data_IF_132020668623
#
_entry.id   IF_132020668623
#
_cell.length_a   1.000
_cell.length_b   1.000
_cell.length_c   1.000
_cell.angle_alpha   90.00
_cell.angle_beta   90.00
_cell.angle_gamma   90.00
#
_symmetry.space_group_name_H-M   'P 1'
#
loop_
_entity.id
_entity.type
_entity.pdbx_description
1 polymer ?
#
# COMPACT_ATOMS: atom_id res chain seq x y z
N UNK A 1 16.18 -2.97 7.31
CA UNK A 1 16.60 -4.55 6.98
C UNK A 1 15.55 -5.02 6.42
N UNK A 2 14.93 -5.50 6.87
CA UNK A 2 14.02 -6.79 6.57
C UNK A 2 13.65 -6.84 4.77
N UNK A 3 13.33 -5.52 4.43
CA UNK A 3 13.22 -4.80 3.13
C UNK A 3 14.47 -5.34 2.12
N UNK A 4 15.33 -4.30 2.76
CA UNK A 4 16.52 -4.45 1.73
C UNK A 4 17.74 -5.89 1.66
N UNK A 5 17.18 -6.97 2.29
CA UNK A 5 17.63 -8.16 2.32
C UNK A 5 16.68 -8.55 1.44
N UNK A 6 15.89 -8.15 1.39
CA UNK A 6 14.76 -8.90 0.26
C UNK A 6 15.27 -7.87 -1.32
N UNK A 7 16.01 -7.44 -1.36
CA UNK A 7 16.50 -6.57 -2.54
C UNK A 7 15.45 -5.30 -3.00
N UNK A 8 14.63 -5.17 -2.04
CA UNK A 8 13.59 -4.03 -2.13
C UNK A 8 14.28 -2.48 -1.31
N UNK A 9 14.47 -1.59 -1.91
CA UNK A 9 15.43 -0.36 -1.22
C UNK A 9 14.09 0.36 -0.86
N UNK A 10 14.01 1.06 0.56
CA UNK A 10 12.99 1.86 0.87
C UNK A 10 13.28 3.16 0.80
N UNK A 11 13.18 4.36 -0.25
CA UNK A 11 13.19 5.45 -0.49
C UNK A 11 12.53 6.61 0.41
N UNK A 12 11.92 6.59 1.49
CA UNK A 12 11.17 7.13 2.85
C UNK A 12 10.33 6.37 3.40
N UNK A 13 10.06 6.44 4.49
CA UNK A 13 9.33 6.01 5.77
C UNK A 13 9.00 6.87 6.38
N UNK A 14 7.86 6.72 7.18
CA UNK A 14 6.77 7.36 8.46
C UNK A 14 6.52 5.84 9.36
N UNK A 15 7.00 6.49 10.59
CA UNK A 15 6.74 5.48 11.61
C UNK A 15 5.16 6.86 12.33
N UNK A 16 3.98 6.12 12.52
CA UNK A 16 3.11 6.98 13.02
C UNK A 16 3.04 6.07 14.35
N UNK A 17 4.09 5.69 15.34
CA UNK A 17 4.60 5.52 16.54
C UNK A 17 3.61 5.04 17.74
N UNK A 18 2.37 4.16 17.10
CA UNK A 18 1.21 3.49 17.41
C UNK A 18 1.85 2.25 18.21
N UNK A 19 1.51 1.80 19.42
CA UNK A 19 2.12 0.88 20.72
C UNK A 19 1.24 -0.53 20.38
N UNK A 20 -0.06 0.26 20.24
CA UNK A 20 -0.95 -1.32 19.97
C UNK A 20 -2.04 -1.27 18.55
N UNK A 21 -2.82 -2.12 18.24
CA UNK A 21 -3.29 -2.59 17.30
C UNK A 21 -4.84 -1.51 17.32
N UNK A 22 -5.48 -1.49 18.37
CA UNK A 22 -6.97 -0.26 18.70
C UNK A 22 -6.13 1.41 17.91
N UNK A 23 -5.31 1.45 18.30
CA UNK A 23 -4.46 2.64 18.25
C UNK A 23 -4.35 2.67 16.50
N UNK A 24 -3.52 1.78 16.20
CA UNK A 24 -3.47 1.92 14.71
C UNK A 24 -4.81 1.62 13.92
N UNK A 25 -5.59 0.55 14.39
CA UNK A 25 -7.34 0.51 13.77
C UNK A 25 -7.88 2.10 13.82
N UNK A 26 -7.88 2.86 14.65
CA UNK A 26 -8.29 3.98 14.49
C UNK A 26 -7.74 4.91 14.07
N UNK A 27 -6.64 5.00 13.02
CA UNK A 27 -6.04 6.17 12.53
C UNK A 27 -6.86 6.13 11.40
N UNK A 28 -6.83 8.03 11.01
CA UNK A 28 -6.86 8.21 9.59
C UNK A 28 -5.80 7.62 8.96
N UNK A 29 -5.42 7.28 8.45
CA UNK A 29 -4.89 6.26 7.69
C UNK A 29 -4.72 7.14 6.06
N UNK A 30 -5.96 7.53 5.79
CA UNK A 30 -6.28 8.06 4.40
C UNK A 30 -5.61 9.57 4.06
N UNK A 31 -5.69 10.56 5.29
CA UNK A 31 -5.36 11.52 5.66
C UNK A 31 -3.60 11.18 5.70
N UNK A 32 -3.24 10.20 6.29
CA UNK A 32 -1.43 10.35 6.94
C UNK A 32 -1.14 9.93 5.67
N UNK A 33 -1.35 9.13 4.43
CA UNK A 33 -0.94 9.07 3.36
C UNK A 33 -0.88 9.99 2.48
N UNK A 34 -1.88 10.49 2.32
CA UNK A 34 -1.90 11.53 1.86
C UNK A 34 -0.55 13.05 1.60
N UNK A 35 -0.77 13.29 3.43
CA UNK A 35 0.13 14.29 3.77
C UNK A 35 1.21 13.84 3.43
N UNK A 36 2.20 12.01 3.77
CA UNK A 36 3.36 11.82 3.79
C UNK A 36 3.85 11.51 2.15
N UNK A 37 2.43 11.52 1.28
CA UNK A 37 2.63 11.83 0.16
C UNK A 37 3.26 12.98 -0.84
N UNK A 38 2.41 13.77 0.23
CA UNK A 38 3.01 15.04 -0.44
C UNK A 38 4.25 15.81 0.28
N UNK A 39 4.69 15.32 1.38
CA UNK A 39 6.50 15.58 1.70
C UNK A 39 7.11 15.06 0.83
N UNK A 40 7.19 13.87 0.28
CA UNK A 40 7.91 13.40 -0.59
C UNK A 40 8.50 14.27 -1.47
N UNK A 41 10.08 14.18 -2.16
CA UNK A 41 10.32 15.03 -2.98
C UNK A 41 10.46 14.36 -4.58
N UNK A 42 9.95 13.22 -5.08
CA UNK A 42 9.89 12.47 -5.94
C UNK A 42 8.55 11.36 -5.41
N UNK A 43 7.62 11.16 -6.54
CA UNK A 43 6.43 10.68 -6.47
C UNK A 43 6.40 9.35 -7.23
N UNK A 44 7.19 9.04 -7.61
CA UNK A 44 7.86 7.80 -8.41
C UNK A 44 7.54 6.30 -8.03
N UNK A 45 7.67 6.39 -6.80
CA UNK A 45 7.86 4.84 -6.39
C UNK A 45 6.54 4.48 -5.53
N UNK A 46 5.93 3.16 -5.66
CA UNK A 46 4.76 2.62 -4.92
C UNK A 46 4.77 3.11 -3.54
N UNK A 47 3.51 2.87 -2.20
CA UNK A 47 3.52 2.99 -1.00
C UNK A 47 2.93 1.61 -0.62
N UNK A 48 3.65 1.47 0.77
CA UNK A 48 3.83 0.47 1.60
C UNK A 48 2.94 0.75 3.23
N UNK A 49 1.97 0.21 2.98
CA UNK A 49 1.33 0.22 4.60
C UNK A 49 1.24 -1.33 4.94
N UNK A 50 2.56 -1.07 6.09
CA UNK A 50 3.00 -2.38 6.29
C UNK A 50 1.94 -3.65 7.32
N UNK A 51 1.32 -2.93 8.50
CA UNK A 51 0.91 -2.32 9.40
C UNK A 51 -0.68 -3.59 9.01
N UNK A 52 -0.47 -4.40 9.77
CA UNK A 52 -1.62 -5.49 9.80
C UNK A 52 -3.08 -5.16 10.62
N UNK A 53 -3.03 -4.30 11.63
CA UNK A 53 -3.84 -4.03 11.84
C UNK A 53 -4.51 -2.80 11.15
N UNK A 54 -4.39 -2.28 10.49
CA UNK A 54 -4.84 -1.27 9.50
C UNK A 54 -5.57 -1.73 8.73
N UNK A 55 -7.04 -1.79 8.68
CA UNK A 55 -8.14 -1.77 7.62
C UNK A 55 -7.66 -1.11 6.47
N UNK A 56 -6.94 -1.29 5.44
CA UNK A 56 -6.33 -0.45 4.29
C UNK A 56 -6.90 -0.81 3.27
N UNK A 57 -7.47 -1.88 3.09
CA UNK A 57 -8.07 -2.60 1.68
C UNK A 57 -8.94 -1.62 0.92
N UNK A 58 -9.84 -1.40 1.68
CA UNK A 58 -11.35 -0.81 1.23
C UNK A 58 -10.71 0.60 1.07
N UNK A 59 -9.94 1.58 1.58
CA UNK A 59 -9.20 2.56 1.33
C UNK A 59 -8.33 3.08 -0.03
N UNK A 60 -7.80 1.57 -0.50
CA UNK A 60 -6.47 1.42 -1.36
C UNK A 60 -7.22 2.13 -2.56
N UNK A 61 -7.98 2.06 -3.34
CA UNK A 61 -8.86 2.74 -4.81
C UNK A 61 -8.73 4.32 -4.59
N UNK A 62 -9.29 4.60 -3.31
CA UNK A 62 -9.48 5.96 -3.29
C UNK A 62 -8.06 6.81 -3.06
N UNK A 63 -6.85 6.08 -2.46
CA UNK A 63 -5.78 6.49 -1.80
C UNK A 63 -4.94 6.48 -3.44
N UNK A 64 -5.05 5.09 -4.33
CA UNK A 64 -4.15 5.63 -5.43
C UNK A 64 -4.80 6.63 -6.83
N UNK A 65 -6.31 6.72 -6.61
CA UNK A 65 -6.38 8.16 -7.47
C UNK A 65 -5.87 9.00 -6.94
N UNK A 66 -5.97 9.48 -5.46
CA UNK A 66 -5.48 10.73 -5.19
C UNK A 66 -4.02 10.94 -5.07
N UNK A 67 -2.85 10.13 -5.14
CA UNK A 67 -1.53 10.08 -4.95
C UNK A 67 -0.95 9.99 -6.76
N UNK A 68 -1.96 9.20 -7.50
CA UNK A 68 -1.49 8.67 -8.56
C UNK A 68 -0.51 7.71 -8.56
N UNK A 69 -0.15 6.89 -7.57
CA UNK A 69 0.61 5.72 -7.62
C UNK A 69 0.07 4.56 -7.07
N UNK A 70 0.68 3.12 -6.91
CA UNK A 70 0.06 2.25 -6.32
C UNK A 70 -0.02 2.29 -4.83
N UNK A 71 -0.79 1.70 -3.81
CA UNK A 71 -0.25 1.35 -2.24
C UNK A 71 -0.99 0.24 -2.19
N UNK A 72 0.24 -0.43 -1.31
CA UNK A 72 0.10 -2.12 -1.05
C UNK A 72 0.05 -2.25 0.18
N UNK A 73 -1.11 -2.59 0.81
CA UNK A 73 -0.98 -3.20 1.96
C UNK A 73 -0.38 -4.68 2.63
N UNK A 74 0.16 -4.57 3.76
CA UNK A 74 0.32 -6.14 4.46
C UNK A 74 -0.65 -7.43 3.89
N UNK A 75 -1.67 -6.91 4.24
CA UNK A 75 -2.87 -8.06 4.42
C UNK A 75 -3.26 -8.18 2.53
N UNK A 76 -3.01 -6.89 1.46
CA UNK A 76 -3.55 -7.13 0.70
C UNK A 76 -2.60 -8.17 -0.63
N UNK A 77 -1.34 -7.79 -0.05
CA UNK A 77 0.24 -8.61 -0.98
C UNK A 77 -0.41 -9.89 -0.08
N UNK A 78 -0.47 -10.31 1.39
CA UNK A 78 -0.87 -11.62 1.62
C UNK A 78 -2.20 -12.58 1.40
N UNK A 79 -2.95 -12.03 1.11
CA UNK A 79 -3.77 -12.46 0.07
C UNK A 79 -3.91 -12.47 -1.23
N UNK A 80 -3.44 -11.38 -2.27
CA UNK A 80 -2.57 -11.67 -3.76
C UNK A 80 -1.67 -12.83 -3.55
N UNK A 81 -0.71 -12.93 -2.45
CA UNK A 81 0.05 -13.96 -2.68
C UNK A 81 -0.55 -15.66 -2.30
N UNK A 82 -1.70 -15.71 -1.41
CA UNK A 82 -2.33 -16.91 -1.39
C UNK A 82 -2.64 -17.00 -2.62
N UNK A 83 -3.77 -16.51 -3.12
CA UNK A 83 -4.88 -16.68 -3.99
C UNK A 83 -3.73 -17.29 -5.27
N UNK A 84 -2.72 -16.62 -5.74
CA UNK A 84 -1.39 -16.88 -6.60
C UNK A 84 -0.80 -18.44 -6.18
N UNK A 85 -0.60 -18.64 -5.20
CA UNK A 85 -0.12 -20.45 -5.09
C UNK A 85 -1.38 -21.26 -4.96
N UNK A 86 -2.59 -20.87 -4.77
CA UNK A 86 -3.84 -21.51 -5.38
C UNK A 86 -4.15 -21.81 -6.82
N UNK A 87 -3.45 -21.10 -7.45
CA UNK A 87 -3.83 -21.03 -8.73
C UNK A 87 -4.50 -20.59 -9.36
N UNK A 88 -5.26 -19.59 -8.57
CA UNK A 88 -6.33 -18.51 -8.63
C UNK A 88 -5.48 -16.66 -9.56
N UNK A 89 -6.20 -16.39 -10.15
CA UNK A 89 -5.92 -14.90 -11.05
C UNK A 89 -6.73 -13.67 -9.95
N UNK A 90 -6.31 -12.69 -9.88
CA UNK A 90 -6.85 -11.88 -8.81
C UNK A 90 -7.65 -10.68 -9.84
N UNK A 91 -8.79 -10.95 -9.35
CA UNK A 91 -9.65 -9.77 -10.26
C UNK A 91 -10.70 -8.77 -9.41
N UNK A 92 -10.05 -8.56 -8.08
CA UNK A 92 -10.59 -7.47 -7.44
C UNK A 92 -10.97 -6.22 -7.96
N UNK A 93 -11.83 -5.57 -8.51
CA UNK A 93 -11.76 -4.37 -9.27
C UNK A 93 -11.49 -3.38 -8.17
N UNK A 94 -12.28 -3.40 -6.91
CA UNK A 94 -12.54 -2.46 -5.93
C UNK A 94 -11.52 -2.93 -5.26
N UNK A 95 -10.05 -3.24 -5.20
CA UNK A 95 -9.07 -3.35 -4.11
C UNK A 95 -7.98 -3.46 -4.39
N UNK A 96 -7.82 -2.17 -5.08
CA UNK A 96 -6.40 -1.83 -5.44
C UNK A 96 -5.61 -2.29 -6.97
N UNK A 97 -4.93 -1.74 -7.20
CA UNK A 97 -4.09 -2.47 -8.62
C UNK A 97 -3.62 -3.44 -8.25
N UNK A 98 -3.05 -4.21 -7.32
CA UNK A 98 -2.67 -5.03 -7.11
C UNK A 98 -3.59 -6.54 -6.81
N UNK A 99 -4.40 -6.07 -6.80
CA UNK A 99 -5.81 -7.52 -6.42
C UNK A 99 -6.50 -6.90 -7.47
N UNK A 100 -6.54 -6.15 -8.89
CA UNK A 100 -7.16 -5.86 -9.49
C UNK A 100 -6.66 -6.55 -10.97
N UNK A 101 -5.50 -7.09 -10.96
CA UNK A 101 -4.59 -7.10 -12.02
C UNK A 101 -4.21 -6.29 -12.97
N UNK A 102 -4.70 -4.65 -12.53
CA UNK A 102 -4.29 -3.74 -13.71
C UNK A 102 -3.15 -3.16 -13.52
N UNK A 103 -2.41 -2.80 -14.24
CA UNK A 103 -1.25 -2.36 -14.77
C UNK A 103 -1.13 -1.19 -14.37
N UNK A 104 -0.32 -0.26 -13.07
CA UNK A 104 -0.46 1.06 -13.10
C UNK A 104 0.22 1.59 -13.57
N UNK A 105 -0.48 2.95 -14.01
CA UNK A 105 -0.55 3.94 -15.23
C UNK A 105 0.86 4.89 -14.42
N UNK A 106 1.67 4.77 -14.64
CA UNK A 106 2.94 5.34 -14.28
C UNK A 106 2.75 6.76 -14.97
N UNK A 107 3.25 8.12 -13.81
CA UNK A 107 3.31 9.04 -14.69
C UNK A 107 4.38 9.15 -15.90
N UNK A 108 4.51 9.69 -17.39
CA UNK A 108 4.79 9.55 -18.22
C UNK A 108 5.81 11.01 -17.80
N UNK A 109 7.11 11.07 -17.54
CA UNK A 109 8.08 12.07 -17.35
C UNK A 109 7.50 13.30 -18.18
#
# INVERSE_FOLDING_TARGET
QFLDDAGVNVAAMLSLDCIDETESNDLDIQSTVIQFDHALPNRAHPMLIPDTAISAIALIPNLEAQIGRPVIAGNQATLWHSLKLLGYDCQASDAGVLLSGSQPTLPHD
#
